data_IF_732017662863
#
_entry.id   IF_732017662863
#
_cell.length_a   1.000
_cell.length_b   1.000
_cell.length_c   1.000
_cell.angle_alpha   90.00
_cell.angle_beta   90.00
_cell.angle_gamma   90.00
#
_symmetry.space_group_name_H-M   'P 1'
#
loop_
_entity.id
_entity.type
_entity.pdbx_description
1 polymer ?
#
# COMPACT_ATOMS: atom_id res chain seq x y z
N UNK A 1 -1.57 -14.41 12.12
CA UNK A 1 -1.55 -12.64 11.66
C UNK A 1 -1.70 -12.77 10.32
N UNK A 2 -2.78 -11.94 9.82
CA UNK A 2 -3.44 -12.22 8.57
C UNK A 2 -2.77 -10.90 7.84
N UNK A 3 -2.50 -11.02 6.59
CA UNK A 3 -1.92 -10.02 5.31
C UNK A 3 -3.32 -9.46 5.08
N UNK A 4 -3.12 -7.79 5.81
CA UNK A 4 -4.36 -6.90 5.27
C UNK A 4 -3.29 -5.31 4.71
N UNK A 5 -3.99 -4.75 3.70
CA UNK A 5 -3.54 -3.65 3.04
C UNK A 5 -4.36 -2.23 3.80
N UNK A 6 -3.72 -1.64 4.52
CA UNK A 6 -4.69 -0.25 4.93
C UNK A 6 -5.14 0.48 3.36
N UNK A 7 -6.38 1.09 3.43
CA UNK A 7 -7.27 1.75 2.68
C UNK A 7 -6.54 3.31 2.98
N UNK A 8 -6.26 3.93 2.08
CA UNK A 8 -5.68 5.43 1.92
C UNK A 8 -6.92 6.50 2.20
N UNK A 9 -7.83 5.91 2.22
CA UNK A 9 -9.10 6.95 2.44
C UNK A 9 -10.00 6.45 3.70
N UNK A 10 -8.98 5.61 4.59
CA UNK A 10 -9.94 5.36 5.74
C UNK A 10 -8.85 6.04 6.70
N UNK A 11 -9.22 6.54 7.60
CA UNK A 11 -8.41 7.15 9.11
C UNK A 11 -7.60 5.80 9.10
N UNK A 12 -5.61 6.54 9.17
CA UNK A 12 -5.18 5.61 9.38
C UNK A 12 -4.96 4.57 10.59
N UNK A 13 -4.75 3.30 10.95
CA UNK A 13 -5.16 2.66 11.88
C UNK A 13 -3.73 3.15 13.23
N UNK A 14 -2.56 3.84 12.86
CA UNK A 14 -2.07 4.28 13.84
C UNK A 14 -2.48 5.54 14.39
N UNK A 15 -3.17 6.19 14.07
CA UNK A 15 -4.14 7.39 14.59
C UNK A 15 -5.59 6.90 15.28
N UNK A 16 -5.61 6.09 15.41
CA UNK A 16 -6.93 5.21 16.32
C UNK A 16 -6.91 4.64 17.15
N UNK A 17 -7.36 5.06 18.90
CA UNK A 17 -7.08 4.04 19.73
C UNK A 17 -7.50 2.37 18.99
N UNK A 18 -6.64 1.43 19.99
CA UNK A 18 -6.87 0.05 19.57
C UNK A 18 -8.55 -0.24 19.64
N UNK A 19 -8.83 -0.41 18.77
CA UNK A 19 -10.05 -0.75 18.54
C UNK A 19 -9.91 -2.37 18.36
N UNK A 20 -10.99 -2.87 18.97
CA UNK A 20 -11.68 -4.47 18.89
C UNK A 20 -13.38 -4.53 18.77
N UNK A 21 -13.21 -5.39 17.48
CA UNK A 21 -14.48 -5.34 17.50
C UNK A 21 -15.21 -6.84 16.72
N UNK A 22 -16.26 -7.49 16.78
CA UNK A 22 -17.02 -8.59 16.07
C UNK A 22 -17.03 -8.07 14.62
N UNK A 23 -16.76 -9.27 13.63
CA UNK A 23 -17.13 -9.08 12.27
C UNK A 23 -18.46 -9.54 11.98
N UNK A 24 -19.06 -8.10 10.89
CA UNK A 24 -20.41 -8.75 10.56
C UNK A 24 -20.04 -8.41 8.61
N UNK A 25 -20.78 -9.25 8.67
CA UNK A 25 -20.94 -9.58 6.93
C UNK A 25 -22.14 -9.01 6.22
N UNK A 26 -21.81 -7.61 5.33
CA UNK A 26 -22.83 -6.95 4.82
C UNK A 26 -22.86 -7.13 3.63
N UNK A 27 -22.16 -8.55 3.00
CA UNK A 27 -21.76 -8.29 1.43
C UNK A 27 -21.28 -7.28 0.55
N UNK A 28 -22.02 -7.00 -0.45
CA UNK A 28 -21.36 -5.33 -1.30
C UNK A 28 -21.49 -4.71 -0.67
N UNK A 29 -22.15 -4.28 0.22
CA UNK A 29 -23.25 -3.29 0.47
C UNK A 29 -22.78 -1.78 -0.32
N UNK A 30 -23.46 -2.52 -1.79
CA UNK A 30 -23.56 -1.91 -2.96
C UNK A 30 -25.02 -0.79 -3.28
N UNK A 31 -26.10 -1.07 -2.19
CA UNK A 31 -26.54 -0.28 -1.89
C UNK A 31 -26.75 0.00 -0.31
N UNK A 32 -28.14 0.99 0.04
CA UNK A 32 -27.76 1.42 1.38
C UNK A 32 -28.31 0.19 1.85
N UNK A 33 -27.99 0.19 3.29
CA UNK A 33 -28.35 -1.14 3.90
C UNK A 33 -29.61 -0.51 4.65
N UNK A 34 -30.25 -2.03 5.14
CA UNK A 34 -31.57 -2.00 5.34
C UNK A 34 -31.76 -1.76 7.10
N UNK A 35 -32.92 -1.58 7.72
CA UNK A 35 -32.52 -1.20 9.18
C UNK A 35 -31.91 -2.09 9.97
N UNK A 36 -32.44 -3.77 9.18
CA UNK A 36 -31.90 -4.75 10.28
C UNK A 36 -30.50 -5.09 10.18
N UNK A 37 -29.62 -4.74 9.09
CA UNK A 37 -28.14 -4.44 8.92
C UNK A 37 -27.79 -3.41 9.80
N UNK A 38 -28.15 -2.31 9.64
CA UNK A 38 -27.86 -1.07 11.03
C UNK A 38 -27.99 -1.39 12.04
N UNK A 39 -28.69 -2.02 12.39
CA UNK A 39 -29.18 -2.68 13.69
C UNK A 39 -28.01 -3.08 14.35
N UNK A 40 -27.52 -4.56 13.03
CA UNK A 40 -26.84 -5.35 13.59
C UNK A 40 -25.02 -5.15 13.73
N UNK A 41 -25.20 -4.00 12.62
CA UNK A 41 -23.76 -3.58 12.39
C UNK A 41 -23.32 -2.47 13.15
N UNK A 42 -23.98 -1.62 14.04
CA UNK A 42 -23.88 -1.20 14.97
C UNK A 42 -23.06 -1.51 15.99
N UNK A 43 -21.70 -0.54 16.36
CA UNK A 43 -20.68 -1.20 17.30
C UNK A 43 -19.62 -2.57 17.14
N UNK A 44 -19.62 -2.61 15.51
CA UNK A 44 -19.38 -4.10 15.09
C UNK A 44 -18.54 -3.46 13.72
N UNK A 45 -17.08 -4.65 13.89
CA UNK A 45 -16.76 -4.28 12.45
C UNK A 45 -17.26 -4.60 10.53
N UNK A 46 -17.39 -4.17 10.14
CA UNK A 46 -17.96 -3.99 8.59
C UNK A 46 -17.05 -5.05 7.61
N UNK A 47 -17.96 -6.13 7.77
CA UNK A 47 -17.28 -7.45 6.45
C UNK A 47 -17.87 -7.06 5.18
N UNK A 48 -17.09 -7.06 4.16
CA UNK A 48 -17.33 -6.35 2.79
C UNK A 48 -16.61 -7.12 1.59
N UNK A 49 -17.60 -7.16 0.62
CA UNK A 49 -16.91 -8.14 -0.45
C UNK A 49 -16.23 -6.83 -1.52
N UNK A 50 -15.17 -6.73 -1.81
CA UNK A 50 -15.01 -5.99 -3.31
C UNK A 50 -15.91 -5.91 -4.48
N UNK A 51 -16.42 -4.92 -4.80
CA UNK A 51 -17.24 -5.15 -6.24
C UNK A 51 -18.47 -3.82 -6.45
N UNK A 52 -18.60 -3.91 -7.89
CA UNK A 52 -20.41 -2.94 -8.39
C UNK A 52 -19.72 -1.68 -7.74
N UNK A 53 -19.37 -0.80 -6.42
CA UNK A 53 -19.31 0.19 -6.35
C UNK A 53 -18.13 0.65 -5.86
N UNK A 54 -17.44 1.42 -5.95
CA UNK A 54 -16.35 1.98 -5.20
C UNK A 54 -16.08 1.97 -3.65
N UNK A 55 -14.98 1.61 -3.74
CA UNK A 55 -14.62 1.12 -1.88
C UNK A 55 -15.01 2.72 -1.13
N UNK A 56 -15.25 4.11 -1.19
CA UNK A 56 -15.32 4.87 -0.69
C UNK A 56 -16.71 4.76 -0.22
N UNK A 57 -17.84 4.41 -0.97
CA UNK A 57 -19.02 4.31 -0.91
C UNK A 57 -19.07 3.63 0.07
N UNK A 58 -18.81 1.96 0.26
CA UNK A 58 -19.07 0.88 1.08
C UNK A 58 -18.67 1.23 2.31
N UNK A 59 -17.69 2.10 2.83
CA UNK A 59 -16.86 2.86 3.99
C UNK A 59 -17.61 3.54 4.42
N UNK A 60 -18.57 4.32 3.89
CA UNK A 60 -19.38 5.83 3.97
C UNK A 60 -20.72 4.99 4.25
N UNK A 61 -21.23 3.76 4.18
CA UNK A 61 -22.40 3.07 3.92
C UNK A 61 -22.12 2.15 5.47
N UNK A 62 -21.17 2.05 5.53
CA UNK A 62 -20.44 1.11 6.73
C UNK A 62 -20.26 2.18 8.55
N UNK A 63 -19.83 3.28 7.95
CA UNK A 63 -19.62 4.01 8.63
C UNK A 63 -21.02 4.72 9.20
N UNK A 64 -22.10 4.97 8.47
CA UNK A 64 -23.44 5.78 8.16
C UNK A 64 -24.30 4.60 9.72
N UNK A 65 -23.85 3.67 9.20
CA UNK A 65 -24.74 2.66 10.17
C UNK A 65 -24.14 1.99 11.31
N UNK A 66 -23.03 2.92 11.51
CA UNK A 66 -22.40 2.61 13.08
C UNK A 66 -21.42 2.24 13.00
N UNK A 67 -21.00 1.63 12.33
CA UNK A 67 -19.88 0.38 12.00
C UNK A 67 -18.70 1.18 13.07
N UNK A 68 -17.80 0.06 13.66
CA UNK A 68 -16.04 0.74 14.58
C UNK A 68 -15.00 0.46 13.26
N UNK A 69 -14.71 -0.43 12.01
CA UNK A 69 -13.89 -0.12 11.49
C UNK A 69 -14.91 -0.86 10.14
N UNK A 70 -14.01 -1.70 9.37
CA UNK A 70 -14.08 -2.46 7.68
C UNK A 70 -13.16 -3.39 7.83
N UNK A 71 -13.71 -4.10 7.25
CA UNK A 71 -12.73 -5.35 6.40
C UNK A 71 -13.41 -5.24 5.45
N UNK A 72 -12.67 -5.22 4.18
CA UNK A 72 -12.71 -5.35 2.86
C UNK A 72 -11.88 -6.61 2.18
N UNK A 73 -12.38 -7.30 1.56
CA UNK A 73 -11.86 -8.74 0.94
C UNK A 73 -11.93 -8.41 -0.78
N UNK A 74 -10.80 -8.84 -1.02
CA UNK A 74 -10.93 -9.07 -2.94
C UNK A 74 -11.86 -10.32 -3.47
N UNK A 75 -11.96 -9.54 -4.23
CA UNK A 75 -13.42 -10.39 -5.26
C UNK A 75 -12.52 -11.27 -6.33
N UNK A 76 -11.20 -10.88 -6.16
CA UNK A 76 -10.26 -11.62 -7.48
C UNK A 76 -9.43 -12.53 -6.61
N UNK A 77 -8.51 -13.50 -7.22
CA UNK A 77 -7.83 -13.98 -6.55
C UNK A 77 -6.46 -13.19 -6.35
N UNK A 78 -5.58 -13.18 -5.22
CA UNK A 78 -4.62 -12.59 -5.27
C UNK A 78 -4.05 -11.60 -4.19
N UNK A 79 -3.29 -11.20 -4.14
CA UNK A 79 -3.16 -10.07 -2.87
C UNK A 79 -3.94 -9.18 -2.72
N UNK A 80 -4.08 -8.76 -2.00
CA UNK A 80 -4.68 -7.63 -1.28
C UNK A 80 -4.25 -6.30 -1.37
N UNK A 81 -5.22 -5.38 -2.59
CA UNK A 81 -5.05 -4.36 -3.26
C UNK A 81 -4.82 -2.97 -2.26
N UNK A 82 -4.67 -1.70 -2.18
CA UNK A 82 -4.84 -0.42 -1.97
C UNK A 82 -6.08 -0.27 -2.11
N UNK A 83 -7.02 0.64 -0.80
CA UNK A 83 -8.53 0.85 -1.52
C UNK A 83 -8.50 2.08 -1.74
N UNK A 84 -8.71 2.36 -3.00
CA UNK A 84 -7.98 3.70 -3.71
C UNK A 84 -9.67 4.39 -3.87
N UNK A 85 -10.02 5.80 -4.08
CA UNK A 85 -11.15 6.34 -4.06
C UNK A 85 -10.90 7.67 -3.44
N UNK A 86 -11.68 8.68 -4.01
CA UNK A 86 -11.58 10.22 -3.34
C UNK A 86 -12.79 10.44 -1.85
N UNK A 87 -11.75 10.58 -1.26
CA UNK A 87 -12.78 11.26 0.29
C UNK A 87 -11.85 10.50 1.04
N UNK A 88 -12.88 10.90 2.60
CA UNK A 88 -12.50 10.44 3.68
C UNK A 88 -13.33 9.67 4.82
N UNK A 89 -12.99 8.57 5.44
CA UNK A 89 -14.01 8.20 6.17
C UNK A 89 -13.33 8.25 7.45
N UNK A 90 -13.97 8.36 8.49
CA UNK A 90 -13.14 7.99 9.96
C UNK A 90 -12.88 6.56 10.57
N UNK A 91 -13.47 5.49 10.35
CA UNK A 91 -13.43 4.38 10.82
C UNK A 91 -12.07 4.03 10.16
N UNK A 92 -11.82 3.05 10.37
CA UNK A 92 -10.46 2.16 10.36
C UNK A 92 -11.38 1.17 9.05
N UNK A 93 -10.04 1.34 8.00
CA UNK A 93 -10.17 0.05 7.08
C UNK A 93 -8.95 -0.72 6.45
N UNK A 94 -9.51 -1.98 6.33
CA UNK A 94 -8.33 -2.95 5.83
C UNK A 94 -8.89 -3.75 4.81
N UNK A 95 -7.91 -4.21 4.34
CA UNK A 95 -8.26 -4.88 2.30
C UNK A 95 -7.44 -6.37 2.65
N UNK A 96 -7.95 -7.16 2.84
CA UNK A 96 -7.47 -8.93 2.68
C UNK A 96 -7.58 -9.42 1.63
N UNK A 97 -7.20 -10.66 1.25
CA UNK A 97 -7.05 -11.43 0.10
C UNK A 97 -8.56 -12.28 0.13
N UNK A 98 -9.13 -12.77 -1.07
CA UNK A 98 -9.94 -13.46 -1.52
C UNK A 98 -10.17 -14.53 -0.88
N UNK A 99 -8.59 -15.00 -0.56
CA UNK A 99 -8.85 -16.53 -0.29
C UNK A 99 -9.15 -16.63 1.53
N UNK A 100 -8.45 -15.07 2.02
CA UNK A 100 -9.22 -15.18 3.70
C UNK A 100 -10.29 -14.63 3.66
N UNK A 101 -10.63 -13.90 2.96
CA UNK A 101 -12.05 -12.61 3.14
C UNK A 101 -12.88 -14.54 2.94
N UNK A 102 -12.72 -15.28 2.25
CA UNK A 102 -13.88 -16.80 2.02
C UNK A 102 -13.33 -17.88 3.34
N UNK A 103 -12.29 -17.67 3.54
CA UNK A 103 -12.34 -18.70 5.23
C UNK A 103 -12.79 -18.03 6.37
N UNK A 104 -12.63 -16.61 6.52
CA UNK A 104 -13.55 -15.75 7.65
C UNK A 104 -14.65 -16.09 7.37
N UNK A 105 -15.49 -15.80 5.96
CA UNK A 105 -16.41 -15.93 6.20
C UNK A 105 -17.22 -17.36 6.46
N UNK A 106 -16.24 -18.87 6.03
CA UNK A 106 -16.62 -19.90 6.45
C UNK A 106 -16.73 -19.80 8.22
N UNK A 107 -15.94 -19.52 8.72
CA UNK A 107 -15.69 -19.31 10.12
C UNK A 107 -17.01 -18.90 11.27
N UNK A 108 -17.03 -17.54 10.16
CA UNK A 108 -18.09 -16.91 10.94
C UNK A 108 -19.54 -17.62 10.90
N UNK A 109 -19.68 -18.81 10.06
CA UNK A 109 -20.97 -19.87 10.49
C UNK A 109 -20.63 -20.50 11.80
N UNK A 110 -19.28 -20.71 12.40
CA UNK A 110 -19.47 -21.56 13.73
C UNK A 110 -19.17 -20.69 14.64
N UNK A 111 -19.29 -19.01 14.65
CA UNK A 111 -19.16 -18.42 15.83
C UNK A 111 -18.63 -17.30 15.21
N UNK A 112 -18.60 -16.28 16.55
CA UNK A 112 -18.66 -14.67 15.94
C UNK A 112 -16.56 -14.39 16.35
N UNK A 113 -16.67 -13.98 14.93
CA UNK A 113 -14.85 -13.37 15.04
C UNK A 113 -14.58 -12.34 15.26
N UNK A 114 -13.62 -11.73 16.40
CA UNK A 114 -12.93 -10.86 16.46
C UNK A 114 -12.26 -10.75 15.70
N UNK A 115 -11.97 -8.87 15.74
CA UNK A 115 -10.64 -8.48 14.54
C UNK A 115 -10.50 -7.62 15.63
N UNK A 116 -9.33 -7.26 15.88
CA UNK A 116 -8.49 -6.23 16.52
C UNK A 116 -7.68 -5.78 15.56
N UNK A 117 -7.93 -3.73 15.67
CA UNK A 117 -6.98 -3.16 14.67
C UNK A 117 -5.65 -3.05 15.88
N UNK A 118 -4.60 -3.06 15.61
CA UNK A 118 -3.46 -3.14 16.07
C UNK A 118 -2.49 -2.13 15.27
N UNK A 119 -1.58 -1.78 15.89
CA UNK A 119 -0.24 -0.52 15.30
C UNK A 119 1.17 -0.87 16.07
N UNK A 120 2.05 -0.96 15.30
CA UNK A 120 3.20 -0.82 16.07
C UNK A 120 4.02 -2.20 15.50
N UNK A 121 2.88 -3.19 15.15
CA UNK A 121 3.61 -4.39 14.68
C UNK A 121 4.64 -4.24 13.42
N UNK A 122 5.97 -4.06 13.08
CA UNK A 122 6.38 -4.35 11.62
C UNK A 122 6.06 -5.54 10.91
N UNK A 123 5.31 -5.47 10.13
CA UNK A 123 4.96 -7.05 9.19
C UNK A 123 6.09 -6.92 8.22
N UNK A 124 7.84 -7.61 8.41
CA UNK A 124 8.62 -7.69 7.34
C UNK A 124 7.72 -8.89 6.22
N UNK A 125 7.47 -7.83 5.22
CA UNK A 125 7.60 -9.17 3.74
C UNK A 125 8.93 -9.38 3.27
N UNK A 126 9.51 -10.77 3.36
CA UNK A 126 10.92 -10.02 2.58
C UNK A 126 10.67 -11.21 1.33
N UNK A 127 9.61 -11.17 0.85
CA UNK A 127 9.25 -11.75 -0.50
C UNK A 127 9.20 -10.76 -1.19
N UNK A 128 8.74 -9.26 -0.89
CA UNK A 128 8.75 -8.03 -1.92
C UNK A 128 9.93 -7.23 -1.63
N UNK A 129 10.88 -7.50 -0.31
CA UNK A 129 11.99 -7.02 -0.52
C UNK A 129 12.61 -7.13 -1.76
N UNK A 130 13.59 -5.50 -2.44
CA UNK A 130 14.40 -6.08 -3.27
C UNK A 130 13.98 -6.40 -4.57
N UNK A 131 12.41 -6.12 -4.70
CA UNK A 131 11.39 -6.49 -6.41
C UNK A 131 11.31 -5.14 -6.62
N UNK A 132 10.82 -5.07 -8.06
CA UNK A 132 10.49 -4.21 -8.98
C UNK A 132 8.59 -4.27 -8.87
N UNK A 133 8.48 -2.68 -8.49
CA UNK A 133 7.14 -2.82 -8.61
C UNK A 133 5.87 -2.72 -10.23
N UNK A 134 4.84 -3.28 -9.95
CA UNK A 134 4.58 -3.42 -11.21
C UNK A 134 3.76 -2.46 -12.08
N UNK A 135 3.93 -1.45 -11.01
CA UNK A 135 3.83 0.23 -12.21
C UNK A 135 4.80 0.92 -12.71
N UNK A 136 6.14 0.20 -11.81
CA UNK A 136 7.16 0.73 -12.63
C UNK A 136 7.48 0.74 -14.36
N UNK A 137 7.91 1.64 -15.12
CA UNK A 137 7.64 1.94 -16.42
C UNK A 137 9.15 0.72 -16.73
N UNK A 138 8.83 0.37 -18.31
CA UNK A 138 9.55 -0.36 -18.57
C UNK A 138 10.17 0.04 -19.82
N UNK A 139 11.98 0.17 -19.73
CA UNK A 139 12.31 0.23 -21.23
C UNK A 139 12.49 -0.99 -22.16
N UNK A 140 12.58 -0.39 -23.77
CA UNK A 140 13.71 0.96 -23.82
C UNK A 140 13.28 2.04 -24.10
N UNK A 141 13.98 3.10 -23.86
CA UNK A 141 13.33 4.20 -24.59
C UNK A 141 13.04 4.21 -26.03
N UNK A 142 11.70 4.77 -25.72
CA UNK A 142 10.48 4.25 -27.04
C UNK A 142 10.84 5.24 -28.48
N UNK A 143 12.12 6.27 -28.26
CA UNK A 143 12.46 6.93 -29.70
C UNK A 143 13.47 6.43 -30.19
N UNK A 144 14.41 5.62 -29.47
CA UNK A 144 16.22 5.57 -29.63
C UNK A 144 16.69 4.17 -29.45
N UNK A 145 15.71 3.79 -28.74
CA UNK A 145 15.99 2.32 -27.65
C UNK A 145 17.51 2.10 -27.10
N UNK A 146 17.59 3.38 -26.59
CA UNK A 146 18.34 3.16 -25.50
C UNK A 146 17.92 2.76 -23.85
N UNK A 147 19.18 2.10 -23.12
CA UNK A 147 18.80 1.19 -21.96
C UNK A 147 18.33 2.03 -20.97
N UNK A 148 16.75 1.77 -20.88
CA UNK A 148 15.71 2.84 -19.62
C UNK A 148 15.57 1.76 -18.79
N UNK A 149 14.70 1.68 -17.79
CA UNK A 149 15.55 3.24 -16.77
C UNK A 149 17.01 2.55 -16.28
N UNK A 150 17.89 3.10 -16.29
CA UNK A 150 19.28 3.46 -16.02
C UNK A 150 19.70 2.48 -14.49
N UNK A 151 18.33 3.13 -12.87
CA UNK A 151 18.47 2.25 -11.99
C UNK A 151 17.83 2.22 -10.61
N UNK A 152 17.47 1.46 -10.00
CA UNK A 152 16.52 1.30 -9.47
C UNK A 152 16.62 2.15 -7.86
N UNK A 153 15.15 2.71 -7.38
CA UNK A 153 15.28 2.88 -5.97
C UNK A 153 14.38 2.80 -5.21
N UNK A 154 13.83 3.08 -3.80
CA UNK A 154 12.57 2.60 -2.94
C UNK A 154 11.74 3.64 -3.40
N UNK A 155 10.19 2.81 -4.14
CA UNK A 155 9.27 3.60 -4.53
C UNK A 155 8.13 3.10 -4.39
N UNK A 156 7.71 2.25 -3.53
CA UNK A 156 6.30 1.37 -2.97
C UNK A 156 6.90 1.69 -1.64
N UNK A 157 5.61 2.33 -0.90
CA UNK A 157 5.04 2.73 0.78
C UNK A 157 6.42 3.59 1.51
N UNK A 158 6.50 4.37 0.22
CA UNK A 158 7.30 5.36 0.85
C UNK A 158 6.51 6.64 2.03
N UNK A 159 7.02 6.92 2.92
CA UNK A 159 6.40 7.63 4.19
C UNK A 159 7.56 8.66 3.91
N UNK A 160 7.04 10.03 3.80
CA UNK A 160 7.15 11.09 3.94
C UNK A 160 5.79 12.54 3.78
N UNK A 161 6.50 13.30 4.61
CA UNK A 161 5.59 14.75 5.14
C UNK A 161 4.93 14.78 4.35
N UNK A 162 3.45 15.20 4.63
CA UNK A 162 2.10 15.37 3.77
C UNK A 162 1.87 16.65 3.84
N UNK A 163 1.72 17.30 2.54
CA UNK A 163 1.52 19.00 2.04
C UNK A 163 -0.25 19.60 3.26
N UNK A 164 0.32 20.66 3.44
CA UNK A 164 -0.94 20.72 4.40
C UNK A 164 -1.26 20.39 5.58
N UNK A 165 -0.87 19.65 5.72
CA UNK A 165 -0.72 18.38 7.33
C UNK A 165 -0.11 19.23 8.40
N UNK A 166 1.18 19.71 7.95
CA UNK A 166 2.03 20.47 9.30
C UNK A 166 2.77 19.19 9.26
N UNK A 167 2.50 18.45 10.99
CA UNK A 167 3.61 17.90 11.57
C UNK A 167 3.35 16.05 10.57
N UNK A 168 2.15 16.02 9.67
CA UNK A 168 1.62 14.58 9.51
C UNK A 168 2.26 14.14 8.45
N UNK A 169 2.58 12.67 8.22
CA UNK A 169 2.84 11.96 7.06
C UNK A 169 1.90 11.41 6.45
N UNK A 170 2.40 11.00 4.69
CA UNK A 170 1.63 10.27 3.88
C UNK A 170 2.39 9.00 3.17
N UNK A 171 1.77 7.69 3.13
CA UNK A 171 2.58 7.26 2.41
C UNK A 171 2.22 6.80 1.05
N UNK A 172 3.30 6.91 0.06
CA UNK A 172 3.29 7.10 -1.45
C UNK A 172 3.65 6.18 -2.09
N UNK A 173 2.97 5.74 -2.82
CA UNK A 173 3.47 4.67 -4.19
C UNK A 173 4.15 5.59 -5.54
N UNK A 174 5.40 5.49 -6.53
CA UNK A 174 5.67 5.84 -7.49
C UNK A 174 6.91 5.82 -7.80
N UNK A 175 7.85 5.89 -9.13
CA UNK A 175 8.67 6.45 -9.34
C UNK A 175 9.03 7.66 -9.00
N UNK A 176 7.64 8.38 -9.07
CA UNK A 176 7.89 9.95 -7.87
C UNK A 176 8.90 9.84 -7.03
N UNK A 177 8.91 8.47 -6.39
CA UNK A 177 8.75 8.67 -4.50
C UNK A 177 10.68 7.56 -4.59
N UNK A 178 10.92 7.10 -5.68
CA UNK A 178 12.34 6.19 -5.97
C UNK A 178 13.21 7.68 -6.51
N UNK A 179 12.44 8.97 -7.99
CA UNK A 179 13.14 9.89 -8.00
C UNK A 179 13.83 11.13 -6.56
N UNK A 180 13.43 11.22 -6.09
CA UNK A 180 14.16 12.42 -4.82
C UNK A 180 14.95 11.41 -3.80
N UNK A 181 14.70 9.84 -3.77
CA UNK A 181 15.79 9.13 -2.73
C UNK A 181 17.04 8.64 -4.23
N UNK A 182 17.09 9.42 -5.24
CA UNK A 182 18.32 9.26 -6.21
C UNK A 182 18.81 10.33 -5.81
N UNK A 183 18.34 11.41 -6.22
CA UNK A 183 18.15 12.77 -5.85
C UNK A 183 19.65 13.00 -4.80
N UNK A 184 18.77 12.38 -3.85
CA UNK A 184 19.36 12.38 -2.21
C UNK A 184 20.68 11.75 -2.19
N UNK A 185 20.92 10.81 -2.89
CA UNK A 185 22.04 10.22 -2.84
C UNK A 185 23.36 10.61 -3.72
N UNK A 186 22.46 11.17 -5.00
CA UNK A 186 23.43 11.75 -6.09
C UNK A 186 24.20 12.95 -5.01
N UNK A 187 23.34 14.06 -4.85
CA UNK A 187 23.73 14.82 -3.99
C UNK A 187 24.82 14.65 -2.60
N UNK A 188 24.80 13.98 -2.16
CA UNK A 188 25.29 12.83 -0.78
C UNK A 188 27.09 12.75 -1.56
N UNK A 189 26.75 11.95 -2.92
CA UNK A 189 28.25 11.90 -3.67
C UNK A 189 28.60 12.73 -4.32
N UNK A 190 27.67 13.87 -4.40
CA UNK A 190 28.68 14.91 -5.44
C UNK A 190 28.91 15.90 -4.37
N UNK A 191 28.45 15.51 -2.76
CA UNK A 191 29.40 16.21 -1.73
C UNK A 191 30.53 15.59 -1.56
N UNK A 192 30.81 14.41 -1.04
CA UNK A 192 32.07 13.71 -0.72
C UNK A 192 33.06 13.86 -2.43
N UNK A 193 32.23 13.49 -3.27
CA UNK A 193 33.48 13.60 -4.48
C UNK A 193 33.16 14.81 -5.66
N UNK A 194 33.46 16.24 -4.62
CA UNK A 194 32.68 17.50 -5.54
C UNK A 194 33.68 17.59 -7.04
N UNK A 195 35.11 16.80 -7.36
CA UNK A 195 35.93 16.63 -8.54
C UNK A 195 34.65 16.19 -9.36
N UNK A 196 34.24 15.36 -9.09
CA UNK A 196 33.15 14.31 -10.44
C UNK A 196 32.41 15.31 -10.69
N UNK A 197 32.37 15.15 -12.24
CA UNK A 197 31.14 15.63 -12.71
C UNK A 197 29.66 14.22 -13.25
N UNK A 198 28.55 14.55 -14.02
CA UNK A 198 27.24 14.24 -13.29
C UNK A 198 27.47 12.65 -13.94
N UNK A 199 27.94 12.68 -14.95
CA UNK A 199 28.36 11.61 -15.47
C UNK A 199 29.47 10.40 -14.92
N UNK A 200 30.41 11.24 -14.68
CA UNK A 200 31.12 10.02 -13.56
C UNK A 200 30.28 9.62 -12.26
N UNK A 201 29.32 10.24 -11.77
CA UNK A 201 28.68 9.86 -10.42
C UNK A 201 27.88 9.40 -10.72
N UNK A 202 27.29 9.38 -11.93
CA UNK A 202 26.03 8.57 -12.76
C UNK A 202 27.28 6.88 -12.75
N UNK A 203 28.11 7.22 -13.70
CA UNK A 203 28.58 5.32 -13.43
C UNK A 203 29.15 5.07 -12.56
N UNK A 204 29.62 5.64 -11.34
CA UNK A 204 29.67 5.42 -10.20
C UNK A 204 28.29 4.64 -9.61
N UNK A 205 27.52 5.29 -9.28
CA UNK A 205 26.73 4.63 -8.48
C UNK A 205 25.71 3.22 -9.61
N UNK A 206 25.78 3.71 -10.98
CA UNK A 206 25.65 2.51 -11.70
C UNK A 206 26.50 1.22 -11.19
N UNK A 207 27.85 1.39 -11.58
CA UNK A 207 27.98 0.32 -11.29
C UNK A 207 28.37 0.04 -9.72
N UNK A 208 27.84 0.63 -9.13
CA UNK A 208 27.76 0.03 -7.38
C UNK A 208 26.51 -0.41 -6.69
N UNK A 209 25.55 -0.71 -7.72
CA UNK A 209 24.96 -0.83 -7.50
C UNK A 209 24.38 -2.22 -7.07
N UNK A 210 23.13 -2.63 -6.81
CA UNK A 210 22.48 -4.36 -6.75
C UNK A 210 22.18 -4.89 -7.66
N UNK A 211 22.70 -5.73 -8.30
CA UNK A 211 21.44 -6.59 -9.67
C UNK A 211 20.13 -7.23 -8.70
N UNK A 212 19.17 -7.37 -8.97
CA UNK A 212 18.44 -7.58 -8.64
C UNK A 212 18.14 -9.18 -9.92
N UNK A 213 17.75 -10.33 -8.90
CA UNK A 213 17.59 -11.44 -9.85
C UNK A 213 16.49 -11.33 -10.34
N UNK A 214 14.90 -10.69 -9.43
CA UNK A 214 14.06 -10.82 -10.04
C UNK A 214 13.67 -10.27 -11.00
N UNK A 215 13.91 -9.77 -11.80
CA UNK A 215 13.82 -8.76 -12.89
C UNK A 215 15.18 -8.23 -13.92
N UNK A 216 14.34 -7.98 -15.28
CA UNK A 216 15.46 -8.39 -16.38
C UNK A 216 15.81 -6.59 -16.12
N UNK A 217 17.20 -6.02 -17.11
CA UNK A 217 17.68 -4.85 -17.42
C UNK A 217 16.71 -3.64 -17.85
N UNK A 218 15.93 -4.41 -18.41
CA UNK A 218 14.52 -3.11 -18.97
C UNK A 218 13.58 -2.91 -17.95
N UNK A 219 13.86 -3.14 -16.52
CA UNK A 219 12.97 -3.07 -15.52
C UNK A 219 13.45 -2.15 -14.67
N UNK A 220 14.85 -3.03 -14.37
CA UNK A 220 15.78 -2.58 -12.99
C UNK A 220 16.82 -1.24 -13.23
N UNK A 221 17.13 -1.53 -14.79
CA UNK A 221 18.86 -0.98 -14.99
C UNK A 221 19.76 -1.68 -14.47
N UNK A 222 20.78 -0.80 -14.02
CA UNK A 222 22.27 -1.46 -13.58
C UNK A 222 21.82 -2.02 -12.22
N UNK A 223 20.44 -1.94 -11.31
CA UNK A 223 19.93 -3.09 -10.02
C UNK A 223 19.46 -1.76 -9.05
N UNK A 224 19.56 -2.16 -7.87
CA UNK A 224 19.04 -0.84 -6.78
C UNK A 224 20.09 -0.44 -6.30
N UNK A 225 19.66 0.73 -5.93
CA UNK A 225 21.17 2.16 -5.49
C UNK A 225 21.42 1.16 -3.96
N UNK A 226 22.94 1.02 -4.03
CA UNK A 226 23.31 0.69 -2.67
C UNK A 226 24.43 1.49 -2.07
N UNK A 227 24.84 1.58 -1.22
CA UNK A 227 25.59 2.80 -0.21
C UNK A 227 26.88 2.20 0.19
N UNK A 228 26.98 1.21 -0.17
CA UNK A 228 28.07 0.48 -0.76
C UNK A 228 29.41 0.66 -1.42
N UNK A 229 29.83 2.49 -1.07
CA UNK A 229 31.17 3.01 -1.64
C UNK A 229 30.97 4.17 -0.56
#
# INVERSE_FOLDING_TARGET
MARATEGPAAKPIAEIEPTEGELYDIGLADTDLNEGIKKKLKGKVAFIVRGKVPFIEKLKRAEAAGAIGAVVYNNEPGKPIPMGGDGKVEIPAIMISQALGLELKKEMASGPIRIQFKTGEKIEEPEIVDTITGFSSKGPRSEDNLLKPEIAAPGARVISAAMGQGHGSVQMDGTSMSAPHMAGVMALLKQARRDLNANELKSLVMNTSKALTTAPITLQGAGRVSDST
#
